data_IF_696103095587
#
_entry.id   IF_696103095587
#
_cell.length_a   1.000
_cell.length_b   1.000
_cell.length_c   1.000
_cell.angle_alpha   90.00
_cell.angle_beta   90.00
_cell.angle_gamma   90.00
#
_symmetry.space_group_name_H-M   'P 1'
#
loop_
_entity.id
_entity.type
_entity.pdbx_description
1 polymer ?
#
# COMPACT_ATOMS: atom_id res chain seq x y z
N UNK A 1 -9.54 3.54 31.58
CA UNK A 1 -10.14 2.29 30.72
C UNK A 1 -9.93 2.77 28.83
N UNK A 2 -9.87 4.03 28.93
CA UNK A 2 -9.59 5.11 27.43
C UNK A 2 -8.23 4.81 27.32
N UNK A 3 -6.96 4.27 28.08
CA UNK A 3 -5.96 4.13 27.31
C UNK A 3 -6.08 2.87 26.93
N UNK A 4 -6.23 1.76 27.59
CA UNK A 4 -6.62 0.25 27.03
C UNK A 4 -7.58 0.36 25.58
N UNK A 5 -8.73 0.78 25.56
CA UNK A 5 -9.16 0.43 24.36
C UNK A 5 -8.45 1.76 23.26
N UNK A 6 -7.66 2.62 23.73
CA UNK A 6 -6.75 2.83 22.73
C UNK A 6 -5.94 2.32 21.75
N UNK A 7 -4.91 1.62 23.09
CA UNK A 7 -4.17 0.66 23.16
C UNK A 7 -4.34 -0.75 22.27
N UNK A 8 -5.60 -1.08 22.22
CA UNK A 8 -6.59 -2.03 21.55
C UNK A 8 -6.88 -2.06 20.18
N UNK A 9 -7.36 -0.75 19.90
CA UNK A 9 -7.62 0.09 18.52
C UNK A 9 -5.93 0.29 18.00
N UNK A 10 -5.02 0.76 18.57
CA UNK A 10 -3.74 1.20 17.88
C UNK A 10 -3.52 -0.75 17.21
N UNK A 11 -3.50 -1.50 18.43
CA UNK A 11 -2.64 -3.17 17.76
C UNK A 11 -2.90 -3.51 17.06
N UNK A 12 -4.89 -3.71 16.91
CA UNK A 12 -5.66 -4.24 15.65
C UNK A 12 -4.99 -3.36 14.30
N UNK A 13 -4.99 -2.02 14.51
CA UNK A 13 -4.66 -1.09 12.81
C UNK A 13 -2.95 -1.63 12.47
N UNK A 14 -2.15 -1.54 13.48
CA UNK A 14 -0.85 -2.01 13.18
C UNK A 14 -1.08 -3.54 12.86
N UNK A 15 -1.41 -4.65 13.44
CA UNK A 15 -1.79 -5.95 13.08
C UNK A 15 -2.42 -5.99 11.74
N UNK A 16 -3.69 -5.48 11.50
CA UNK A 16 -4.15 -5.74 10.56
C UNK A 16 -3.27 -4.73 9.32
N UNK A 17 -2.62 -3.86 9.54
CA UNK A 17 -1.81 -3.34 8.09
C UNK A 17 -0.33 -4.78 8.35
N UNK A 18 -0.06 -5.00 9.28
CA UNK A 18 1.13 -5.70 8.83
C UNK A 18 0.62 -7.48 8.21
N UNK A 19 -0.74 -7.45 8.81
CA UNK A 19 -1.16 -8.84 7.79
C UNK A 19 -1.76 -8.77 6.31
N UNK A 20 -2.49 -7.62 6.24
CA UNK A 20 -2.13 -7.19 4.59
C UNK A 20 -1.36 -7.10 3.96
N UNK A 21 -0.17 -6.47 4.60
CA UNK A 21 1.43 -6.77 4.47
C UNK A 21 1.54 -8.08 3.81
N UNK A 22 1.57 -9.58 4.96
CA UNK A 22 2.01 -10.73 4.69
C UNK A 22 1.38 -10.99 3.40
N UNK A 23 0.00 -10.64 3.39
CA UNK A 23 -1.06 -11.30 2.43
C UNK A 23 -0.54 -10.85 0.84
N UNK A 24 -0.12 -9.50 0.99
CA UNK A 24 0.14 -8.98 -0.44
C UNK A 24 1.62 -9.99 -0.66
N UNK A 25 2.39 -9.96 0.19
CA UNK A 25 3.62 -10.41 0.15
C UNK A 25 3.47 -12.46 -0.34
N UNK A 26 2.68 -12.97 -0.02
CA UNK A 26 2.43 -14.34 -0.08
C UNK A 26 1.70 -14.67 -1.69
N UNK A 27 1.00 -13.37 -2.18
CA UNK A 27 0.04 -13.63 -3.08
C UNK A 27 0.83 -13.10 -4.62
N UNK A 28 2.25 -12.37 -4.01
CA UNK A 28 3.09 -12.08 -5.38
C UNK A 28 4.14 -13.20 -5.47
N UNK A 29 4.24 -13.56 -4.95
CA UNK A 29 5.41 -14.23 -4.16
C UNK A 29 5.28 -15.84 -5.13
N UNK A 30 3.40 -16.38 -4.52
CA UNK A 30 2.90 -17.22 -4.70
C UNK A 30 2.65 -17.47 -6.82
N UNK A 31 2.60 -16.19 -6.91
CA UNK A 31 2.08 -15.88 -8.42
C UNK A 31 3.28 -16.21 -8.93
N UNK A 32 4.29 -15.22 -8.94
CA UNK A 32 5.25 -15.08 -9.89
C UNK A 32 6.12 -15.78 -10.07
N UNK A 33 6.58 -16.69 -8.53
CA UNK A 33 7.98 -17.25 -8.32
C UNK A 33 9.32 -16.85 -8.11
N UNK A 34 9.36 -15.65 -7.86
CA UNK A 34 10.55 -14.58 -8.12
C UNK A 34 10.63 -14.15 -6.87
N UNK A 35 11.37 -13.46 -6.21
CA UNK A 35 11.82 -12.80 -5.37
C UNK A 35 11.58 -11.08 -5.24
N UNK A 36 10.42 -11.06 -4.56
CA UNK A 36 10.24 -9.73 -5.02
C UNK A 36 10.91 -8.64 -3.67
N UNK A 37 12.36 -7.65 -3.72
CA UNK A 37 12.49 -7.07 -2.93
C UNK A 37 12.04 -5.64 -3.07
N UNK A 38 11.33 -4.91 -4.33
CA UNK A 38 10.58 -3.83 -4.30
C UNK A 38 9.27 -3.79 -3.73
N UNK A 39 8.83 -5.34 -3.13
CA UNK A 39 7.58 -4.81 -2.53
C UNK A 39 7.25 -3.68 -1.59
N UNK A 40 8.17 -3.72 -0.68
CA UNK A 40 8.49 -2.94 0.31
C UNK A 40 8.26 -1.95 -0.09
N UNK A 41 8.83 -1.39 -0.80
CA UNK A 41 9.13 0.11 -1.95
C UNK A 41 7.63 0.59 -2.38
N UNK A 42 6.78 -0.55 -2.94
CA UNK A 42 5.34 -0.35 -3.36
C UNK A 42 4.66 -0.07 -2.54
N UNK A 43 4.74 -0.15 -1.21
CA UNK A 43 3.90 -0.37 0.29
C UNK A 43 4.56 1.00 0.74
N UNK A 44 5.63 1.26 1.01
CA UNK A 44 6.00 2.78 1.01
C UNK A 44 5.33 3.61 0.21
N UNK A 45 5.46 3.78 -0.76
CA UNK A 45 5.06 4.47 -2.12
C UNK A 45 3.62 5.12 -1.50
N UNK A 46 2.39 3.82 -1.23
CA UNK A 46 1.52 4.17 -1.03
C UNK A 46 1.06 4.54 0.13
N UNK A 47 2.00 4.28 1.30
CA UNK A 47 1.62 5.12 2.22
C UNK A 47 2.05 6.32 2.11
N UNK A 48 3.21 7.23 1.23
CA UNK A 48 3.24 8.32 1.42
C UNK A 48 2.35 9.28 0.33
N UNK A 49 2.00 8.15 -0.67
CA UNK A 49 0.67 8.78 -1.37
C UNK A 49 -0.56 9.19 -0.56
N UNK A 50 -0.84 8.37 0.71
CA UNK A 50 -2.08 8.75 0.91
C UNK A 50 -1.71 9.94 2.16
N UNK A 51 -0.37 9.99 2.56
CA UNK A 51 -0.44 11.25 3.42
C UNK A 51 -0.14 12.09 2.94
N UNK A 52 0.30 12.23 1.18
CA UNK A 52 0.84 13.70 0.48
C UNK A 52 -0.98 14.29 0.29
N UNK A 53 -1.87 13.11 -0.32
CA UNK A 53 -3.09 13.01 -0.54
C UNK A 53 -4.30 14.03 0.77
N UNK A 54 -3.55 13.03 1.71
CA UNK A 54 -4.56 13.74 3.22
C UNK A 54 -4.12 15.01 3.61
N UNK A 55 -2.67 15.67 2.89
CA UNK A 55 -2.10 17.27 3.41
C UNK A 55 -2.41 17.85 2.58
N UNK A 56 -3.12 17.82 1.59
CA UNK A 56 -3.49 18.52 0.29
C UNK A 56 -5.11 18.36 0.42
N UNK A 57 -6.19 17.86 0.90
CA UNK A 57 -7.45 17.52 1.09
C UNK A 57 -7.64 17.56 1.91
N UNK A 58 -6.81 17.59 3.32
CA UNK A 58 -7.61 17.67 4.89
C UNK A 58 -7.66 19.88 5.12
N UNK A 59 -7.10 20.51 4.44
CA UNK A 59 -7.24 21.92 4.55
C UNK A 59 -8.62 22.32 3.42
N UNK A 60 -9.09 21.21 3.30
CA UNK A 60 -10.43 21.46 2.49
C UNK A 60 -11.74 21.98 2.69
N UNK A 61 -11.67 21.69 4.33
CA UNK A 61 -13.06 22.06 5.20
C UNK A 61 -13.69 21.48 4.66
N UNK A 62 -13.96 20.12 3.84
CA UNK A 62 -14.83 19.22 3.59
C UNK A 62 -15.01 18.09 4.66
N UNK A 63 -16.43 17.70 4.62
CA UNK A 63 -16.35 16.39 5.44
C UNK A 63 -15.81 15.46 5.94
N UNK A 64 -14.84 15.20 6.91
CA UNK A 64 -13.55 14.42 7.10
C UNK A 64 -13.91 12.96 6.44
N UNK A 65 -15.48 11.73 6.17
CA UNK A 65 -15.86 11.28 5.73
C UNK A 65 -15.29 10.88 4.08
N UNK A 66 -15.46 12.14 3.51
CA UNK A 66 -15.57 12.89 2.02
C UNK A 66 -14.37 12.81 1.73
N UNK A 67 -13.47 12.97 2.31
CA UNK A 67 -11.92 13.22 2.69
C UNK A 67 -10.91 12.30 2.61
N UNK A 68 -11.63 11.26 3.12
CA UNK A 68 -10.96 10.12 3.55
C UNK A 68 -11.31 8.88 2.59
N UNK A 69 -12.10 9.00 2.11
CA UNK A 69 -12.99 8.29 0.56
C UNK A 69 -12.02 8.95 -0.17
N UNK A 70 -11.70 10.07 -0.64
CA UNK A 70 -11.10 10.48 -2.02
C UNK A 70 -9.87 10.31 -1.65
N UNK A 71 -9.05 10.17 -0.57
CA UNK A 71 -8.02 9.36 -0.15
C UNK A 71 -7.30 8.45 -0.50
N UNK A 72 -8.79 7.40 0.23
CA UNK A 72 -8.44 6.18 -0.03
C UNK A 72 -8.15 5.30 -1.66
N UNK A 73 -9.22 6.53 -2.58
CA UNK A 73 -9.73 5.95 -4.18
C UNK A 73 -7.89 6.13 -5.03
N UNK A 74 -8.01 7.52 -4.63
CA UNK A 74 -6.59 8.49 -4.74
C UNK A 74 -5.21 7.31 -5.07
N UNK A 75 -5.36 6.85 -3.55
CA UNK A 75 -3.65 5.96 -2.98
C UNK A 75 -4.18 4.75 -3.80
N UNK A 76 -5.20 4.09 -3.79
CA UNK A 76 -4.97 3.22 -4.53
C UNK A 76 -5.22 3.28 -6.51
N UNK A 77 -5.32 3.91 -7.28
CA UNK A 77 -5.19 4.12 -8.00
C UNK A 77 -3.67 4.42 -8.14
N UNK A 78 -3.17 5.48 -7.74
CA UNK A 78 -1.90 5.59 -7.84
C UNK A 78 -0.46 4.40 -7.88
N UNK A 79 -1.32 3.92 -6.56
CA UNK A 79 -0.09 2.60 -6.10
C UNK A 79 -0.39 1.75 -7.37
N UNK A 80 -1.68 1.41 -7.43
CA UNK A 80 -1.89 0.78 -8.74
C UNK A 80 -1.35 0.64 -9.95
N UNK A 81 -1.00 1.70 -10.33
CA UNK A 81 -0.63 2.83 -11.25
C UNK A 81 0.92 2.34 -11.24
N UNK A 82 1.79 3.02 -9.99
CA UNK A 82 2.59 2.41 -10.10
C UNK A 82 3.26 0.95 -9.88
N UNK A 83 2.34 0.34 -9.70
CA UNK A 83 2.70 -1.30 -9.51
C UNK A 83 2.94 -1.81 -11.04
N UNK A 84 1.87 -1.19 -12.18
CA UNK A 84 1.26 -1.87 -13.13
C UNK A 84 2.58 -1.12 -14.04
N UNK A 85 3.43 0.28 -13.66
CA UNK A 85 4.16 0.29 -14.70
C UNK A 85 5.90 -0.48 -14.02
N UNK A 86 5.57 -0.65 -12.90
CA UNK A 86 6.75 -1.32 -13.09
C UNK A 86 6.95 -3.06 -13.09
N UNK A 87 5.67 -3.64 -12.65
CA UNK A 87 5.68 -5.12 -13.91
C UNK A 87 5.91 -4.73 -15.38
N UNK A 88 5.36 -3.80 -15.99
CA UNK A 88 5.79 -3.65 -17.48
C UNK A 88 7.20 -3.35 -17.80
N UNK A 89 7.99 -2.69 -16.78
CA UNK A 89 9.10 -1.90 -17.29
C UNK A 89 10.32 -3.00 -16.58
N UNK A 90 10.11 -3.62 -15.39
CA UNK A 90 11.20 -4.67 -14.85
C UNK A 90 10.85 -5.67 -14.74
N UNK A 91 9.91 -6.08 -14.09
CA UNK A 91 9.40 -7.73 -14.30
C UNK A 91 9.16 -8.17 -15.85
N UNK A 92 8.32 -8.02 -16.75
CA UNK A 92 8.11 -8.61 -17.70
C UNK A 92 8.84 -8.74 -18.37
N UNK A 93 9.85 -7.48 -18.74
CA UNK A 93 11.51 -8.11 -19.40
C UNK A 93 12.18 -9.00 -19.00
N UNK A 94 12.31 -9.26 -17.19
CA UNK A 94 12.98 -10.27 -17.00
C UNK A 94 12.17 -11.53 -16.98
N UNK A 95 11.73 -11.73 -17.26
CA UNK A 95 10.78 -13.12 -17.47
C UNK A 95 11.55 -14.45 -18.27
N UNK A 96 12.25 -13.91 -19.03
CA UNK A 96 13.34 -14.32 -20.02
C UNK A 96 14.67 -14.41 -19.66
N UNK A 97 14.94 -13.97 -18.91
CA UNK A 97 16.32 -14.16 -18.36
C UNK A 97 16.92 -15.08 -17.31
N UNK A 98 17.65 -15.90 -17.29
CA UNK A 98 18.61 -16.50 -16.37
C UNK A 98 18.36 -16.69 -14.95
N UNK A 99 17.48 -17.11 -14.04
CA UNK A 99 17.24 -17.28 -12.58
C UNK A 99 18.85 -16.74 -12.13
N UNK A 100 18.49 -15.70 -11.32
CA UNK A 100 19.62 -15.67 -10.63
C UNK A 100 18.90 -16.15 -9.30
#
# INVERSE_FOLDING_TARGET
>A
MDYFLQQLVNGLTLGAIYGLIAIGYTMVYGIIGMINFAHGEIFMIGAFISLIALLLLGPSGGAVILTLLSVLVISMILTAAYGWTLERLAYRPLRGSPRL
#
